data_IF_535759176779
#
_entry.id   IF_535759176779
#
_cell.length_a   1.000
_cell.length_b   1.000
_cell.length_c   1.000
_cell.angle_alpha   90.00
_cell.angle_beta   90.00
_cell.angle_gamma   90.00
#
_symmetry.space_group_name_H-M   'P 1'
#
loop_
_entity.id
_entity.type
_entity.pdbx_description
1 polymer ?
#
# COMPACT_ATOMS: atom_id res chain seq x y z
N UNK A 1 3.72 17.87 3.84
CA UNK A 1 4.31 17.70 2.84
C UNK A 1 3.50 16.70 2.50
N UNK A 2 3.44 16.23 1.14
CA UNK A 2 2.74 15.22 0.45
C UNK A 2 4.26 14.11 0.40
N UNK A 3 3.98 12.80 1.18
CA UNK A 3 4.80 11.69 1.22
C UNK A 3 4.96 10.94 -0.34
N UNK A 4 3.45 10.71 -1.04
CA UNK A 4 2.60 10.24 -2.25
C UNK A 4 2.76 11.08 -3.91
N UNK A 5 3.84 10.91 -4.94
CA UNK A 5 3.77 11.56 -5.86
C UNK A 5 2.71 10.91 -6.53
N UNK A 6 1.49 11.64 -7.03
CA UNK A 6 0.59 11.41 -7.92
C UNK A 6 0.61 12.27 -9.36
N UNK A 7 0.65 11.35 -10.10
CA UNK A 7 0.86 12.49 -11.48
C UNK A 7 -1.21 12.61 -11.74
N UNK A 8 -1.16 13.88 -12.51
CA UNK A 8 -2.55 14.63 -12.80
C UNK A 8 -3.51 13.40 -13.61
N UNK A 9 -2.91 12.48 -14.75
CA UNK A 9 -3.27 11.56 -15.27
C UNK A 9 -3.83 10.61 -14.46
N UNK A 10 -3.92 10.29 -13.09
CA UNK A 10 -4.45 9.34 -12.57
C UNK A 10 -5.82 10.31 -11.63
N UNK A 11 -6.03 11.12 -11.52
CA UNK A 11 -6.91 11.52 -10.49
C UNK A 11 -8.26 11.90 -11.48
N UNK A 12 -8.90 11.40 -10.58
CA UNK A 12 -10.59 10.56 -11.78
C UNK A 12 -10.61 9.42 -11.63
N UNK A 13 -9.59 8.43 -11.63
CA UNK A 13 -9.50 7.23 -11.93
C UNK A 13 -8.75 5.94 -10.56
N UNK A 14 -8.41 7.17 -9.69
CA UNK A 14 -8.04 6.10 -8.15
C UNK A 14 -8.69 7.00 -6.82
N UNK A 15 -9.58 6.22 -5.76
CA UNK A 15 -9.60 6.61 -4.57
C UNK A 15 -8.64 7.46 -4.42
N UNK A 16 -9.10 8.81 -4.80
CA UNK A 16 -8.25 10.18 -3.78
C UNK A 16 -8.01 10.23 -2.06
N UNK A 17 -9.14 9.63 -1.68
CA UNK A 17 -9.17 9.79 -0.21
C UNK A 17 -8.44 8.25 0.13
N UNK A 18 -8.40 7.57 -0.04
CA UNK A 18 -7.45 6.37 0.29
C UNK A 18 -5.95 7.02 0.04
N UNK A 19 -5.26 7.41 -1.22
CA UNK A 19 -3.92 8.10 -0.89
C UNK A 19 -3.85 8.80 0.15
N UNK A 20 -5.06 9.94 0.51
CA UNK A 20 -4.77 10.70 1.30
C UNK A 20 -4.76 10.21 3.03
N UNK A 21 -5.46 9.08 3.33
CA UNK A 21 -4.69 8.26 4.15
C UNK A 21 -3.78 7.52 3.99
N UNK A 22 -2.83 6.78 3.30
CA UNK A 22 -2.18 6.55 2.58
C UNK A 22 -0.54 7.83 3.59
N UNK A 23 -0.79 9.00 2.73
CA UNK A 23 0.25 9.73 3.25
C UNK A 23 0.20 10.20 4.75
N UNK A 24 -0.98 10.61 5.44
CA UNK A 24 -0.86 10.79 6.99
C UNK A 24 -0.33 9.55 6.65
N UNK A 25 -0.44 7.91 6.64
CA UNK A 25 0.08 7.39 7.43
C UNK A 25 1.05 7.04 7.22
N UNK A 26 1.92 6.78 6.43
CA UNK A 26 3.74 7.29 5.75
C UNK A 26 4.15 8.02 7.18
N UNK A 27 3.55 9.50 6.74
CA UNK A 27 4.13 10.49 8.31
C UNK A 27 3.92 10.12 9.60
N UNK A 28 3.09 9.22 10.12
CA UNK A 28 2.57 8.48 11.23
C UNK A 28 3.90 7.15 11.70
N UNK A 29 4.01 6.33 10.66
CA UNK A 29 4.60 5.27 10.62
C UNK A 29 6.39 5.79 11.11
N UNK A 30 7.12 6.82 10.22
CA UNK A 30 7.90 7.58 10.36
C UNK A 30 8.27 7.96 11.85
N UNK A 31 7.29 8.88 12.40
CA UNK A 31 7.32 9.37 13.86
C UNK A 31 7.48 8.03 14.81
N UNK A 32 6.65 7.02 13.92
CA UNK A 32 6.97 5.70 14.83
C UNK A 32 7.90 4.98 15.15
N UNK A 33 9.13 5.22 14.26
CA UNK A 33 10.38 4.79 13.99
C UNK A 33 10.19 3.49 12.90
N UNK A 34 9.14 3.21 12.10
CA UNK A 34 8.40 2.30 11.25
C UNK A 34 9.04 2.60 9.76
N UNK A 35 10.40 3.17 9.84
CA UNK A 35 10.49 3.79 8.34
C UNK A 35 10.87 3.04 7.54
N UNK A 36 11.02 1.48 7.74
CA UNK A 36 11.08 0.29 6.58
C UNK A 36 9.43 -0.12 6.22
N UNK A 37 8.21 0.14 6.98
CA UNK A 37 7.39 0.14 6.55
C UNK A 37 6.69 1.02 6.16
N UNK A 38 6.94 2.37 6.38
CA UNK A 38 6.77 3.41 5.68
C UNK A 38 7.58 3.45 4.22
N UNK A 39 8.68 3.08 3.92
CA UNK A 39 8.90 3.19 2.53
C UNK A 39 8.13 1.93 1.83
N UNK A 40 8.16 0.84 2.23
CA UNK A 40 7.18 0.07 1.38
C UNK A 40 5.66 0.61 1.26
N UNK A 41 4.93 0.92 2.07
CA UNK A 41 3.51 1.69 1.93
C UNK A 41 4.15 2.54 0.76
N UNK A 42 5.26 3.54 0.38
CA UNK A 42 5.31 4.63 -0.32
C UNK A 42 5.25 3.94 -1.80
N UNK A 43 6.46 3.12 -1.44
CA UNK A 43 6.98 2.71 -3.06
C UNK A 43 5.63 1.80 -3.64
N UNK A 44 5.47 0.65 -2.77
CA UNK A 44 4.08 -0.05 -3.56
C UNK A 44 2.91 0.64 -4.29
N UNK A 45 2.72 1.93 -3.30
CA UNK A 45 1.64 2.79 -3.66
C UNK A 45 1.49 3.61 -5.00
N UNK A 46 2.72 3.83 -4.89
CA UNK A 46 3.46 4.63 -6.21
C UNK A 46 3.71 3.70 -7.43
N UNK A 47 4.21 2.35 -7.38
CA UNK A 47 4.39 1.82 -8.20
C UNK A 47 2.91 0.97 -8.66
N UNK A 48 2.01 0.24 -8.13
CA UNK A 48 0.38 0.42 -8.03
C UNK A 48 -0.19 1.92 -9.27
N UNK A 49 -0.17 3.20 -8.71
CA UNK A 49 -0.70 4.21 -9.26
C UNK A 49 -0.20 4.32 -10.80
N UNK A 50 1.08 3.82 -10.81
CA UNK A 50 2.11 3.91 -12.16
C UNK A 50 2.32 3.07 -12.90
N UNK A 51 1.41 1.40 -12.73
CA UNK A 51 1.27 0.59 -13.28
C UNK A 51 0.32 0.66 -14.36
N UNK A 52 0.97 -0.13 -15.91
CA UNK A 52 0.72 0.00 -16.89
C UNK A 52 -0.39 -1.07 -16.98
N UNK A 53 -0.06 -2.48 -16.51
CA UNK A 53 -0.65 -4.00 -16.47
C UNK A 53 -1.75 -3.54 -15.81
N UNK A 54 -1.80 -2.64 -14.46
CA UNK A 54 -3.18 -2.55 -13.99
C UNK A 54 -4.47 -2.15 -14.43
N UNK A 55 -5.31 -2.42 -14.64
CA UNK A 55 -6.79 -2.03 -14.99
C UNK A 55 -7.25 -1.16 -13.55
N UNK A 56 -7.64 0.29 -13.91
CA UNK A 56 -8.40 1.16 -13.06
C UNK A 56 -8.78 0.43 -11.67
N UNK A 57 -9.53 -0.67 -12.06
CA UNK A 57 -10.59 -1.22 -11.06
C UNK A 57 -9.53 -2.15 -9.78
N UNK A 58 -8.30 -2.54 -10.31
CA UNK A 58 -6.79 -3.53 -9.79
C UNK A 58 -6.54 -2.72 -9.16
N UNK A 59 -6.01 -1.00 -9.62
CA UNK A 59 -5.60 0.09 -8.79
C UNK A 59 -5.95 0.00 -8.13
N UNK A 60 -7.21 0.84 -8.05
CA UNK A 60 -8.20 0.85 -6.49
C UNK A 60 -8.35 -0.09 -5.84
N UNK A 61 -8.10 -0.95 -5.87
CA UNK A 61 -8.22 -2.41 -4.94
C UNK A 61 -7.14 -2.62 -3.84
N UNK A 62 -6.32 -2.56 -4.53
CA UNK A 62 -4.37 -2.47 -4.04
C UNK A 62 -4.10 -1.25 -3.73
N UNK A 63 -4.88 0.03 -4.11
CA UNK A 63 -4.85 1.66 -3.06
C UNK A 63 -5.15 1.29 -1.80
N UNK A 64 -6.86 0.58 -2.22
CA UNK A 64 -7.38 0.78 -0.99
C UNK A 64 -6.78 -0.66 0.03
N UNK A 65 -6.23 -1.67 -0.68
CA UNK A 65 -5.89 -2.60 0.52
C UNK A 65 -4.26 -2.25 1.31
N UNK A 66 -3.32 -1.43 0.31
CA UNK A 66 -2.54 -0.44 1.21
C UNK A 66 -2.62 0.71 2.26
N UNK A 67 -4.13 1.20 1.73
CA UNK A 67 -4.38 2.19 2.78
C UNK A 67 -4.89 1.47 3.73
N UNK A 68 -5.73 0.21 3.69
CA UNK A 68 -6.19 -0.62 5.02
C UNK A 68 -5.08 -1.13 6.49
N UNK A 69 -3.87 -1.73 5.56
CA UNK A 69 -2.79 -2.49 5.56
C UNK A 69 -1.73 -1.57 6.35
N UNK A 70 -1.36 -0.47 5.95
CA UNK A 70 -0.77 0.84 6.65
C UNK A 70 -1.55 1.32 7.73
N UNK A 71 -2.61 1.19 8.07
CA UNK A 71 -3.52 2.09 8.81
C UNK A 71 -3.61 1.11 9.90
N UNK A 72 -3.29 -0.23 9.91
CA UNK A 72 -3.23 -1.67 11.16
C UNK A 72 -1.93 -1.07 10.97
N UNK A 73 -0.68 -1.01 10.60
CA UNK A 73 0.58 -1.24 10.78
C UNK A 73 1.14 0.33 11.62
N UNK A 74 0.53 1.38 11.70
CA UNK A 74 0.72 2.50 12.87
C UNK A 74 -0.53 2.00 13.96
N UNK A 75 -1.62 1.02 13.85
CA UNK A 75 -1.70 0.24 15.28
C UNK A 75 -1.41 -0.09 16.46
N UNK A 76 -1.58 -0.11 17.44
CA UNK A 76 -1.09 -0.77 18.22
C UNK A 76 -0.99 -2.39 18.00
N UNK A 77 -0.40 -3.10 18.18
CA UNK A 77 0.06 -4.60 18.22
C UNK A 77 -1.70 -5.47 18.33
N UNK A 78 -1.50 -4.70 20.05
CA UNK A 78 -3.01 -5.53 20.59
C UNK A 78 -4.41 -5.25 19.40
N UNK A 79 -4.30 -4.17 19.10
CA UNK A 79 -5.66 -3.25 18.27
C UNK A 79 -5.32 -3.73 16.75
N UNK A 80 -4.69 -4.65 16.45
CA UNK A 80 -4.65 -4.89 14.56
C UNK A 80 -5.12 -5.81 14.58
N UNK A 81 -6.23 -5.75 13.22
CA UNK A 81 -7.12 -6.54 12.09
C UNK A 81 -6.21 -7.12 12.10
N UNK A 82 -5.54 -8.23 12.69
CA UNK A 82 -4.40 -9.18 11.82
C UNK A 82 -5.09 -10.04 10.75
N UNK A 83 -6.03 -10.96 10.97
CA UNK A 83 -6.50 -11.91 9.95
C UNK A 83 -6.99 -11.20 8.48
N UNK A 84 -7.84 -10.14 9.25
CA UNK A 84 -8.15 -9.02 7.98
C UNK A 84 -7.38 -8.11 7.04
N UNK A 85 -6.21 -8.40 7.94
CA UNK A 85 -4.89 -7.59 7.01
C UNK A 85 -4.44 -8.93 6.34
N UNK A 86 -4.13 -9.70 6.73
CA UNK A 86 -3.27 -11.37 6.06
C UNK A 86 -4.14 -11.81 4.61
N UNK A 87 -5.73 -11.49 4.71
CA UNK A 87 -6.67 -11.99 3.93
C UNK A 87 -6.61 -10.80 2.92
N UNK A 88 -6.23 -9.49 3.30
CA UNK A 88 -6.24 -8.43 2.04
C UNK A 88 -5.28 -8.36 1.26
N UNK A 89 -3.63 -8.55 2.35
CA UNK A 89 -2.45 -8.77 1.72
C UNK A 89 -3.10 -9.95 0.15
N UNK A 90 -3.35 -11.22 1.08
CA UNK A 90 -3.29 -12.67 0.39
C UNK A 90 -4.18 -11.90 -1.23
N UNK A 91 -5.09 -11.55 -1.04
CA UNK A 91 -5.65 -11.12 -1.83
C UNK A 91 -5.29 -10.26 -3.35
N UNK A 92 -4.49 -9.19 -2.97
CA UNK A 92 -3.58 -8.02 -3.53
C UNK A 92 -2.44 -8.76 -3.67
N UNK A 93 -1.88 -10.07 -3.37
CA UNK A 93 -0.79 -10.48 -4.52
C UNK A 93 -1.59 -11.15 -5.29
N UNK A 94 -2.68 -12.09 -6.03
CA UNK A 94 -3.39 -12.59 -6.67
C UNK A 94 -3.59 -11.49 -7.45
N UNK A 95 -3.72 -10.42 -7.13
CA UNK A 95 -3.62 -9.44 -8.56
C UNK A 95 -2.64 -8.36 -8.56
N UNK A 96 -1.14 -8.85 -7.78
CA UNK A 96 0.08 -8.29 -8.27
C UNK A 96 0.27 -9.48 -9.56
N UNK A 97 0.57 -10.51 -9.10
CA UNK A 97 0.56 -11.61 -10.14
C UNK A 97 0.71 -11.61 -11.27
N UNK A 98 -0.33 -10.67 -11.48
CA UNK A 98 -0.65 -10.10 -13.59
C UNK A 98 0.21 -8.82 -13.76
N UNK A 99 0.76 -8.53 -13.15
CA UNK A 99 1.20 -7.05 -13.43
C UNK A 99 2.87 -7.52 -13.55
N UNK A 100 3.70 -7.65 -14.33
CA UNK A 100 4.89 -7.79 -14.66
C UNK A 100 5.88 -6.99 -13.86
N UNK A 101 5.14 -5.34 -14.40
CA UNK A 101 5.78 -4.36 -14.05
C UNK A 101 5.97 -3.94 -12.63
N UNK A 102 5.02 -4.53 -12.15
CA UNK A 102 5.71 -4.78 -10.32
C UNK A 102 6.06 -5.84 -9.51
N UNK A 103 6.82 -6.64 -10.23
CA UNK A 103 7.58 -7.79 -9.80
C UNK A 103 8.83 -7.49 -8.81
N UNK A 104 9.70 -6.47 -9.60
CA UNK A 104 10.64 -5.87 -8.38
C UNK A 104 10.24 -5.34 -7.02
N UNK A 105 9.82 -4.33 -7.30
CA UNK A 105 8.63 -3.94 -6.30
C UNK A 105 8.40 -4.65 -5.39
N UNK A 106 7.21 -4.71 -5.72
CA UNK A 106 6.99 -6.25 -4.55
C UNK A 106 7.81 -7.07 -4.25
N UNK A 107 8.19 -8.01 -4.67
CA UNK A 107 9.68 -8.81 -4.48
C UNK A 107 9.96 -8.54 -3.07
N UNK A 108 10.46 -6.59 -3.26
CA UNK A 108 11.31 -5.97 -1.96
C UNK A 108 10.48 -5.80 -0.82
N UNK A 109 9.01 -5.44 -1.04
CA UNK A 109 8.36 -4.41 -0.18
C UNK A 109 7.32 -4.94 0.29
N UNK A 110 6.78 -6.51 -0.50
CA UNK A 110 5.57 -7.00 -0.12
C UNK A 110 5.61 -7.67 1.44
N UNK A 111 7.31 -8.66 1.59
CA UNK A 111 7.62 -9.17 2.82
C UNK A 111 7.48 -8.26 3.68
N UNK A 112 7.54 -6.87 3.61
CA UNK A 112 7.47 -6.04 4.90
C UNK A 112 6.53 -5.57 5.39
N UNK A 113 5.40 -5.32 4.48
CA UNK A 113 3.79 -5.56 4.75
C UNK A 113 3.29 -6.72 5.39
N UNK A 114 3.71 -8.05 4.98
CA UNK A 114 3.01 -9.12 5.74
C UNK A 114 3.88 -9.13 6.99
N UNK A 115 5.20 -8.80 7.36
CA UNK A 115 5.76 -9.02 9.03
C UNK A 115 5.15 -7.88 10.05
N UNK A 116 4.52 -6.82 9.69
CA UNK A 116 3.55 -6.47 10.33
C UNK A 116 2.39 -7.44 11.12
N UNK A 117 2.20 -7.79 10.25
CA UNK A 117 1.10 -9.00 10.53
C UNK A 117 1.71 -10.09 11.64
N UNK A 118 3.00 -10.47 11.18
CA UNK A 118 3.92 -11.62 11.99
C UNK A 118 3.83 -11.61 13.23
#
# INVERSE_FOLDING_TARGET
MNNIHVSNSVIGTINTGSIGTIDQTISALIQLGEVSVATAVKELTEAIINSSNLTPNQKNKLVETISFVSTEAATPKENRKTAIGFDLLDNGLKIIKVADDLFDVYQKYWPILVSVFS
#
